data_IF_953017968547
#
_entry.id   IF_953017968547
#
_cell.length_a   1.000
_cell.length_b   1.000
_cell.length_c   1.000
_cell.angle_alpha   90.00
_cell.angle_beta   90.00
_cell.angle_gamma   90.00
#
_symmetry.space_group_name_H-M   'P 1'
#
loop_
_entity.id
_entity.type
_entity.pdbx_description
1 polymer ?
#
# COMPACT_ATOMS: atom_id res chain seq x y z
N UNK A 1 74.71 -1.60 -31.70
CA UNK A 1 74.19 -1.08 -30.87
C UNK A 1 72.68 -0.99 -30.39
N UNK A 2 71.91 -0.42 -31.33
CA UNK A 2 70.48 -0.24 -31.71
C UNK A 2 69.49 -1.53 -31.39
N UNK A 3 69.73 -2.84 -32.51
CA UNK A 3 68.86 -3.55 -31.54
C UNK A 3 69.29 -4.32 -30.43
N UNK A 4 70.30 -4.40 -29.81
CA UNK A 4 70.00 -4.92 -28.14
C UNK A 4 69.14 -3.69 -27.26
N UNK A 5 68.95 -2.85 -27.51
CA UNK A 5 68.10 -1.79 -27.02
C UNK A 5 66.66 -1.60 -27.33
N UNK A 6 66.21 -2.19 -28.23
CA UNK A 6 65.43 -2.79 -28.94
C UNK A 6 64.70 -3.85 -28.82
N UNK A 7 65.22 -5.03 -28.19
CA UNK A 7 64.66 -6.58 -27.63
C UNK A 7 64.98 -5.49 -26.08
N UNK A 8 65.98 -5.13 -25.62
CA UNK A 8 65.41 -5.00 -23.64
C UNK A 8 64.11 -4.21 -24.04
N UNK A 9 63.61 -3.40 -24.43
CA UNK A 9 62.90 -2.41 -24.38
C UNK A 9 61.17 -3.05 -24.55
N UNK A 10 61.47 -3.77 -25.74
CA UNK A 10 60.08 -5.02 -25.92
C UNK A 10 60.36 -6.57 -24.35
N UNK A 11 61.32 -6.41 -24.05
CA UNK A 11 61.30 -7.34 -22.98
C UNK A 11 60.59 -6.59 -21.48
N UNK A 12 61.13 -5.39 -21.18
CA UNK A 12 60.83 -4.57 -20.23
C UNK A 12 59.09 -4.16 -20.63
N UNK A 13 58.41 -3.83 -21.96
CA UNK A 13 57.36 -4.05 -22.57
C UNK A 13 56.66 -5.01 -22.04
N UNK A 14 56.94 -6.38 -22.03
CA UNK A 14 56.02 -7.77 -21.58
C UNK A 14 56.08 -7.62 -20.45
N UNK A 15 57.05 -7.53 -19.61
CA UNK A 15 57.01 -7.78 -18.31
C UNK A 15 56.21 -6.53 -16.97
N UNK A 16 56.01 -5.00 -18.07
CA UNK A 16 55.22 -4.63 -17.30
C UNK A 16 53.50 -5.28 -17.50
N UNK A 17 53.44 -5.35 -18.90
CA UNK A 17 51.84 -5.98 -19.55
C UNK A 17 51.56 -6.96 -18.10
N UNK A 18 52.39 -8.04 -18.00
CA UNK A 18 52.25 -9.21 -17.45
C UNK A 18 52.11 -8.71 -16.22
N UNK A 19 52.96 -7.61 -15.06
CA UNK A 19 52.58 -7.20 -14.01
C UNK A 19 50.70 -6.31 -14.17
N UNK A 20 50.86 -6.09 -15.24
CA UNK A 20 49.75 -4.78 -15.06
C UNK A 20 48.43 -5.64 -15.17
N UNK A 21 48.42 -6.74 -15.94
CA UNK A 21 47.41 -7.82 -16.32
C UNK A 21 47.64 -9.04 -14.88
N UNK A 22 49.16 -8.80 -14.15
CA UNK A 22 48.17 -9.55 -12.75
C UNK A 22 47.51 -9.06 -11.60
N UNK A 23 47.89 -7.31 -11.66
CA UNK A 23 47.37 -6.25 -10.96
C UNK A 23 45.77 -6.40 -11.17
N UNK A 24 45.43 -6.49 -12.39
CA UNK A 24 43.43 -6.30 -12.66
C UNK A 24 43.14 -8.09 -12.52
N UNK A 25 43.48 -8.83 -12.35
CA UNK A 25 43.51 -10.28 -12.24
C UNK A 25 43.38 -10.26 -10.72
N UNK A 26 44.40 -9.51 -9.79
CA UNK A 26 43.85 -9.24 -7.94
C UNK A 26 42.62 -8.50 -8.14
N UNK A 27 43.04 -7.63 -8.37
CA UNK A 27 41.60 -6.46 -8.29
C UNK A 27 40.32 -7.56 -8.35
N UNK A 28 40.38 -8.01 -9.81
CA UNK A 28 38.89 -8.61 -10.43
C UNK A 28 38.70 -9.82 -9.29
N UNK A 29 39.61 -10.71 -8.63
CA UNK A 29 39.30 -11.50 -8.08
C UNK A 29 38.82 -10.97 -6.09
N UNK A 30 39.65 -9.94 -6.10
CA UNK A 30 39.28 -8.89 -4.95
C UNK A 30 38.04 -8.40 -4.69
N UNK A 31 36.87 -8.23 -5.94
CA UNK A 31 35.77 -7.46 -6.36
C UNK A 31 35.18 -8.74 -6.24
N UNK A 32 35.20 -9.77 -6.56
CA UNK A 32 34.15 -11.39 -6.76
C UNK A 32 33.94 -11.50 -4.96
N UNK A 33 34.56 -11.05 -4.04
CA UNK A 33 33.48 -11.70 -2.78
C UNK A 33 32.68 -10.24 -2.14
N UNK A 34 32.84 -9.46 -2.98
CA UNK A 34 31.88 -8.02 -2.67
C UNK A 34 30.55 -8.52 -3.40
N UNK A 35 30.42 -9.36 -4.28
CA UNK A 35 29.49 -9.19 -4.77
C UNK A 35 28.59 -10.67 -3.76
N UNK A 36 29.13 -11.47 -3.41
CA UNK A 36 28.54 -12.61 -2.50
C UNK A 36 27.89 -11.86 -1.26
N UNK A 37 28.63 -10.61 -0.95
CA UNK A 37 27.92 -9.95 -0.01
C UNK A 37 26.69 -9.26 0.09
N UNK A 38 26.50 -8.85 -1.74
CA UNK A 38 24.89 -7.97 -1.32
C UNK A 38 24.03 -8.95 -2.03
N UNK A 39 24.18 -9.82 -1.03
CA UNK A 39 22.86 -11.11 -1.36
C UNK A 39 21.18 -10.84 -0.53
N UNK A 40 20.75 -10.31 -1.62
CA UNK A 40 19.26 -9.75 -1.09
C UNK A 40 18.31 -11.06 -0.80
N UNK A 41 18.01 -11.21 0.83
CA UNK A 41 17.13 -12.31 1.47
C UNK A 41 15.65 -11.74 0.98
N UNK A 42 15.37 -12.78 0.66
CA UNK A 42 13.67 -13.10 0.07
C UNK A 42 13.60 -14.17 1.36
N UNK A 43 12.11 -13.85 1.57
CA UNK A 43 11.01 -14.67 2.43
C UNK A 43 9.74 -14.54 1.99
N UNK A 44 9.12 -15.81 1.30
CA UNK A 44 8.28 -16.09 0.68
C UNK A 44 7.00 -17.33 1.18
N UNK A 45 5.84 -16.75 1.13
CA UNK A 45 4.89 -18.08 1.18
C UNK A 45 3.49 -17.63 0.94
N UNK A 46 2.74 -18.23 2.08
CA UNK A 46 1.10 -18.10 1.74
C UNK A 46 0.67 -18.28 3.60
N UNK A 47 -0.26 -17.40 4.19
CA UNK A 47 -1.03 -17.17 4.71
C UNK A 47 -2.46 -17.66 4.91
N UNK A 48 -2.70 -18.64 6.08
CA UNK A 48 -3.75 -18.98 5.62
C UNK A 48 -4.59 -19.10 7.46
N UNK A 49 -5.88 -19.04 7.63
CA UNK A 49 -6.38 -19.01 8.87
C UNK A 49 -6.35 -20.77 8.89
N UNK A 50 -6.33 -20.81 10.54
CA UNK A 50 -5.64 -22.01 10.29
C UNK A 50 -6.67 -22.81 10.48
N UNK A 51 -8.33 -22.59 11.29
CA UNK A 51 -9.26 -23.08 11.38
C UNK A 51 -10.23 -23.95 9.75
N UNK A 52 -10.22 -22.84 9.24
CA UNK A 52 -10.78 -22.96 7.66
C UNK A 52 -10.07 -23.14 6.58
N UNK A 53 -8.83 -22.97 6.91
CA UNK A 53 -7.73 -23.76 5.94
C UNK A 53 -7.96 -22.58 4.67
N UNK A 54 -8.39 -21.16 4.93
CA UNK A 54 -8.32 -20.12 4.06
C UNK A 54 -7.47 -19.53 3.61
N UNK A 55 -7.02 -19.43 2.81
CA UNK A 55 -6.13 -18.09 2.22
C UNK A 55 -6.81 -16.65 3.24
N UNK A 56 -5.93 -16.07 3.72
CA UNK A 56 -6.17 -14.67 4.48
C UNK A 56 -5.46 -13.31 3.42
N UNK A 57 -6.22 -12.54 2.96
CA UNK A 57 -5.69 -11.21 1.95
C UNK A 57 -5.67 -10.34 3.42
N UNK A 58 -4.58 -9.57 2.92
CA UNK A 58 -4.12 -8.20 4.00
C UNK A 58 -3.49 -8.47 4.67
N UNK A 59 -3.11 -9.42 5.40
CA UNK A 59 -2.00 -9.82 6.02
C UNK A 59 -0.66 -9.15 5.96
N UNK A 60 -0.54 -8.50 7.41
CA UNK A 60 0.90 -7.44 7.66
C UNK A 60 1.78 -8.69 7.66
N UNK A 61 3.39 -8.79 6.79
CA UNK A 61 4.20 -9.61 6.96
C UNK A 61 5.08 -8.40 7.35
N UNK A 62 6.07 -8.32 8.33
CA UNK A 62 6.79 -7.14 9.08
C UNK A 62 8.17 -7.36 9.22
N UNK A 63 9.91 -7.25 9.24
CA UNK A 63 10.91 -7.39 9.54
C UNK A 63 11.08 -5.78 9.84
N UNK A 64 10.84 -5.97 10.91
CA UNK A 64 10.90 -4.35 11.67
C UNK A 64 10.11 -3.18 10.99
N UNK A 65 10.98 -1.84 10.19
CA UNK A 65 10.26 -1.44 9.35
C UNK A 65 10.22 -1.55 8.21
N UNK A 66 10.44 -2.76 7.44
CA UNK A 66 10.41 -2.88 6.29
C UNK A 66 8.78 -4.06 6.48
N UNK A 67 8.00 -3.89 5.42
CA UNK A 67 6.79 -4.65 5.08
C UNK A 67 6.19 -5.49 4.10
N UNK A 68 5.35 -6.14 4.17
CA UNK A 68 5.12 -6.61 2.73
C UNK A 68 3.45 -6.78 3.28
N UNK A 69 1.95 -6.93 2.40
CA UNK A 69 0.89 -7.64 2.63
C UNK A 69 0.56 -8.67 2.01
N UNK A 70 -0.19 -9.28 2.07
CA UNK A 70 -0.52 -10.70 1.45
C UNK A 70 -1.78 -10.36 0.82
N UNK A 71 -1.63 -10.80 -0.50
CA UNK A 71 -2.53 -10.67 -1.70
C UNK A 71 -4.19 -11.84 -1.60
N UNK A 72 -4.72 -11.69 -2.54
CA UNK A 72 -6.30 -12.35 -2.59
C UNK A 72 -6.10 -13.95 -2.70
N UNK A 73 -4.98 -14.18 -2.59
CA UNK A 73 -4.62 -15.78 -2.61
C UNK A 73 -3.95 -15.88 -0.90
N UNK A 74 -3.66 -15.28 -0.40
CA UNK A 74 -2.61 -14.85 1.24
C UNK A 74 -1.83 -14.82 0.89
N UNK A 75 -0.96 -14.67 -0.50
CA UNK A 75 0.23 -14.93 -0.49
C UNK A 75 1.00 -13.56 -0.53
N UNK A 76 2.61 -13.78 0.23
CA UNK A 76 3.32 -12.65 0.44
C UNK A 76 4.41 -12.98 -0.40
N UNK A 77 5.79 -11.97 -0.85
CA UNK A 77 7.19 -11.98 -0.88
C UNK A 77 7.78 -10.52 -0.29
N UNK A 78 8.79 -10.93 0.85
CA UNK A 78 9.09 -9.34 1.56
C UNK A 78 10.82 -10.23 1.13
N UNK A 79 11.40 -9.21 0.71
CA UNK A 79 12.32 -8.93 0.11
C UNK A 79 13.43 -7.98 1.20
N UNK A 80 14.62 -8.31 2.07
CA UNK A 80 15.49 -7.76 2.93
C UNK A 80 16.82 -7.87 2.36
N UNK A 81 17.33 -6.75 2.44
CA UNK A 81 18.98 -6.14 2.76
C UNK A 81 19.35 -7.72 3.13
N UNK A 82 18.96 -7.57 4.59
CA UNK A 82 19.92 -8.70 5.46
C UNK A 82 18.74 -9.63 5.99
N UNK A 83 19.12 -10.82 6.27
CA UNK A 83 18.64 -11.78 6.97
C UNK A 83 17.97 -11.52 8.46
N UNK A 84 16.72 -11.04 8.44
CA UNK A 84 16.37 -11.17 9.82
C UNK A 84 16.16 -12.24 11.25
N UNK A 85 16.60 -12.18 12.07
CA UNK A 85 16.30 -13.26 13.11
C UNK A 85 14.44 -14.01 12.74
N UNK A 86 13.92 -12.99 12.34
CA UNK A 86 12.34 -13.45 12.81
C UNK A 86 11.34 -12.28 11.74
N UNK A 87 10.30 -12.92 11.11
CA UNK A 87 9.19 -11.83 10.63
C UNK A 87 7.84 -11.98 11.64
N UNK A 88 7.46 -10.77 12.06
CA UNK A 88 6.30 -10.67 12.45
C UNK A 88 5.26 -10.25 11.43
N UNK A 89 4.20 -11.44 11.34
CA UNK A 89 2.71 -11.90 10.75
C UNK A 89 1.75 -11.34 11.63
N UNK A 90 0.66 -10.01 11.33
CA UNK A 90 -0.51 -10.13 12.39
C UNK A 90 -1.67 -9.15 11.07
N UNK A 91 -2.69 -9.42 12.06
CA UNK A 91 -4.12 -9.39 11.05
C UNK A 91 -5.45 -9.23 12.32
N UNK A 92 -5.94 -8.26 11.54
CA UNK A 92 -7.16 -7.84 12.84
C UNK A 92 -7.81 -9.13 13.01
N UNK A 93 -8.44 -9.52 14.03
CA UNK A 93 -8.85 -10.71 14.67
C UNK A 93 -8.41 -12.02 14.72
N UNK A 94 -6.71 -12.14 14.58
CA UNK A 94 -6.19 -13.33 14.76
C UNK A 94 -4.45 -13.18 15.68
N UNK A 95 -3.94 -14.21 16.19
CA UNK A 95 -3.06 -14.24 16.87
C UNK A 95 -2.00 -13.70 16.23
N UNK A 96 -1.16 -12.84 16.77
CA UNK A 96 0.28 -12.45 15.71
C UNK A 96 0.75 -13.23 15.70
N UNK A 97 1.72 -14.35 15.02
CA UNK A 97 2.75 -14.56 14.99
C UNK A 97 4.27 -14.41 14.57
N UNK A 98 5.27 -14.51 15.51
CA UNK A 98 6.80 -14.40 15.33
C UNK A 98 7.21 -15.19 14.47
N UNK A 99 7.82 -15.71 13.50
CA UNK A 99 8.15 -16.66 12.82
C UNK A 99 9.87 -16.24 12.72
N UNK A 100 10.39 -17.39 12.89
CA UNK A 100 11.90 -17.44 13.25
C UNK A 100 12.40 -18.05 11.28
N UNK A 101 13.49 -17.21 11.23
CA UNK A 101 14.20 -17.66 9.68
C UNK A 101 14.82 -18.32 9.70
N UNK A 102 15.13 -20.07 9.50
CA UNK A 102 16.09 -21.10 9.02
C UNK A 102 16.90 -20.59 7.99
N UNK A 103 18.02 -20.86 7.90
CA UNK A 103 19.17 -20.79 6.54
C UNK A 103 18.45 -22.22 5.98
N UNK A 104 18.57 -21.50 4.83
CA UNK A 104 17.50 -22.70 3.57
C UNK A 104 15.95 -22.95 3.80
N UNK A 105 15.07 -21.94 4.95
CA UNK A 105 13.69 -22.06 4.94
C UNK A 105 13.10 -20.96 4.68
N UNK A 106 13.36 -20.02 3.97
CA UNK A 106 12.62 -18.69 3.86
C UNK A 106 12.05 -18.58 2.63
N UNK A 107 11.65 -20.02 1.89
CA UNK A 107 10.77 -19.87 0.67
C UNK A 107 9.76 -20.73 0.77
N UNK A 108 8.61 -20.78 0.14
CA UNK A 108 7.37 -21.49 0.03
C UNK A 108 6.89 -21.53 1.52
N UNK A 109 6.76 -20.80 2.72
CA UNK A 109 6.55 -20.99 3.83
C UNK A 109 5.07 -20.72 4.02
N UNK A 110 4.53 -21.72 4.88
CA UNK A 110 2.83 -22.38 5.10
C UNK A 110 2.64 -21.23 6.71
N UNK A 111 2.10 -19.92 6.86
CA UNK A 111 1.99 -19.57 7.83
C UNK A 111 0.15 -19.79 8.38
N UNK A 112 0.66 -20.74 9.38
CA UNK A 112 -1.45 -20.81 9.99
C UNK A 112 -1.17 -19.58 10.93
N UNK A 113 -2.37 -18.43 11.00
CA UNK A 113 -3.15 -17.94 11.87
C UNK A 113 -4.38 -17.91 12.44
N UNK A 114 -3.94 -18.38 14.17
CA UNK A 114 -4.95 -19.00 14.73
C UNK A 114 -6.38 -17.41 14.98
N UNK A 115 -7.40 -17.73 14.89
CA UNK A 115 -8.25 -16.71 15.39
C UNK A 115 -7.64 -16.69 17.07
N UNK A 116 -8.44 -14.70 17.10
CA UNK A 116 -8.38 -14.59 18.59
C UNK A 116 -9.17 -14.88 18.67
N UNK A 117 -9.73 -15.44 20.15
CA UNK A 117 -10.90 -15.41 21.10
C UNK A 117 -11.03 -14.63 21.97
N UNK A 118 -11.20 -13.38 21.73
CA UNK A 118 -11.36 -12.44 23.00
C UNK A 118 -12.45 -12.69 24.04
N UNK A 119 -12.22 -13.35 25.35
CA UNK A 119 -13.01 -13.51 26.11
C UNK A 119 -12.75 -11.91 26.57
N UNK A 120 -14.01 -11.71 26.75
CA UNK A 120 -14.82 -10.28 27.13
C UNK A 120 -14.57 -10.84 28.72
N UNK A 121 -13.33 -10.54 29.45
CA UNK A 121 -13.05 -10.54 30.78
C UNK A 121 -13.61 -9.10 30.86
N UNK A 122 -14.24 -8.46 31.81
CA UNK A 122 -15.01 -7.07 31.63
C UNK A 122 -14.14 -6.11 31.93
N UNK A 123 -14.00 -5.80 30.16
CA UNK A 123 -12.76 -4.60 30.00
C UNK A 123 -13.34 -3.57 30.45
N UNK A 124 -13.23 -2.85 31.89
CA UNK A 124 -13.49 -1.52 32.21
C UNK A 124 -13.88 -0.86 31.18
N UNK A 125 -14.16 -0.85 29.90
CA UNK A 125 -14.32 0.10 28.85
C UNK A 125 -14.91 1.05 29.90
N UNK A 126 -13.88 1.80 29.61
CA UNK A 126 -14.43 3.10 30.86
C UNK A 126 -16.06 3.78 30.46
N UNK A 127 -16.67 3.54 31.38
CA UNK A 127 -18.14 3.50 31.04
C UNK A 127 -18.82 5.16 30.66
N UNK A 128 -17.63 5.83 29.56
CA UNK A 128 -17.59 6.97 28.93
C UNK A 128 -18.38 6.73 27.56
N UNK A 129 -18.42 8.22 26.60
CA UNK A 129 -19.24 7.95 26.32
C UNK A 129 -18.14 7.44 24.90
N UNK A 130 -18.29 6.57 24.07
CA UNK A 130 -17.75 6.30 22.64
C UNK A 130 -17.00 7.33 21.97
N UNK A 131 -17.58 9.01 22.04
CA UNK A 131 -17.15 9.69 21.70
C UNK A 131 -15.83 10.73 21.80
N UNK A 132 -16.30 10.30 23.40
CA UNK A 132 -14.99 10.54 23.96
C UNK A 132 -13.54 10.43 23.61
N UNK A 133 -13.49 8.91 24.05
CA UNK A 133 -12.60 8.16 23.06
C UNK A 133 -11.86 8.77 21.73
N UNK A 134 -12.33 8.97 21.05
CA UNK A 134 -12.09 9.61 19.65
C UNK A 134 -11.48 10.41 19.76
N UNK A 135 -12.52 11.64 20.61
CA UNK A 135 -11.43 12.95 21.10
C UNK A 135 -10.32 13.15 21.47
N UNK A 136 -10.17 12.20 22.40
CA UNK A 136 -8.81 11.60 23.09
C UNK A 136 -7.73 11.76 22.30
N UNK A 137 -8.06 10.31 21.36
CA UNK A 137 -6.79 9.52 20.30
C UNK A 137 -6.75 10.88 19.33
N UNK A 138 -7.63 11.80 18.82
CA UNK A 138 -7.35 12.93 18.17
C UNK A 138 -6.48 13.81 18.88
N UNK A 139 -6.60 14.29 19.96
CA UNK A 139 -5.91 14.57 20.67
C UNK A 139 -4.59 14.19 21.16
N UNK A 140 -3.72 12.88 20.54
CA UNK A 140 -2.93 12.24 20.96
C UNK A 140 -2.02 12.06 19.69
N UNK A 141 -2.71 12.27 18.73
CA UNK A 141 -2.15 12.39 17.28
C UNK A 141 -0.54 13.10 17.37
N UNK A 142 -0.33 14.34 18.08
CA UNK A 142 0.96 14.66 18.43
C UNK A 142 1.81 13.66 19.00
N UNK A 143 1.49 13.00 19.77
CA UNK A 143 1.95 12.18 20.82
C UNK A 143 2.15 10.87 19.76
N UNK A 144 1.59 10.26 19.30
CA UNK A 144 1.64 9.13 19.17
C UNK A 144 2.02 9.09 17.06
N UNK A 145 2.31 9.73 16.39
CA UNK A 145 2.46 10.27 15.26
C UNK A 145 3.59 11.13 14.78
N UNK A 146 3.98 10.89 13.47
CA UNK A 146 5.23 12.19 13.60
C UNK A 146 5.21 13.26 13.42
N UNK A 147 6.11 14.01 13.96
CA UNK A 147 6.29 15.33 14.09
C UNK A 147 7.36 16.03 13.53
N UNK A 148 7.79 14.99 12.64
CA UNK A 148 9.03 15.30 11.72
C UNK A 148 8.57 14.75 10.41
N UNK A 149 9.22 15.86 9.30
CA UNK A 149 8.95 15.13 8.06
C UNK A 149 9.95 13.46 7.68
N UNK A 150 8.99 12.62 7.03
CA UNK A 150 9.39 11.20 6.79
C UNK A 150 8.64 11.12 5.17
N UNK A 151 9.69 10.36 5.03
CA UNK A 151 10.03 9.58 3.53
C UNK A 151 9.30 7.56 3.73
N UNK A 152 7.92 7.55 3.41
CA UNK A 152 7.39 6.61 2.91
C UNK A 152 7.91 5.75 1.63
N UNK A 153 8.23 4.38 1.57
CA UNK A 153 8.32 4.03 0.18
C UNK A 153 7.12 2.82 0.38
N UNK A 154 6.80 3.15 -0.86
CA UNK A 154 4.97 2.52 -0.85
C UNK A 154 4.87 1.53 -1.87
N UNK A 155 4.42 0.50 -1.96
CA UNK A 155 3.46 0.05 -3.43
C UNK A 155 2.13 0.69 -3.58
N UNK A 156 2.23 0.92 -4.58
CA UNK A 156 0.69 1.73 -5.44
C UNK A 156 0.38 0.68 -6.29
N UNK A 157 -1.01 0.42 -6.32
CA UNK A 157 -1.98 -0.38 -7.72
C UNK A 157 -3.22 -0.23 -7.98
N UNK A 158 -3.53 0.50 -8.87
CA UNK A 158 -4.97 0.56 -9.33
C UNK A 158 -5.57 -0.47 -9.95
N UNK A 159 -6.73 -0.80 -9.90
CA UNK A 159 -7.41 -2.08 -10.94
C UNK A 159 -8.87 -1.68 -11.36
N UNK A 160 -9.40 -1.40 -12.60
CA UNK A 160 -10.79 -1.91 -12.74
C UNK A 160 -10.79 -3.04 -13.39
N UNK A 161 -12.40 -3.71 -13.08
CA UNK A 161 -13.05 -4.36 -13.72
C UNK A 161 -14.31 -4.22 -14.13
N UNK A 162 -14.38 -4.45 -15.36
CA UNK A 162 -15.61 -4.70 -16.01
C UNK A 162 -16.14 -6.65 -15.54
N UNK A 163 -17.45 -6.09 -14.79
CA UNK A 163 -17.64 -7.45 -14.17
C UNK A 163 -17.03 -8.51 -13.70
N UNK A 164 -16.31 -9.01 -13.81
CA UNK A 164 -15.30 -10.22 -13.21
C UNK A 164 -13.78 -10.24 -13.88
N UNK A 165 -13.80 -9.02 -15.51
CA UNK A 165 -12.85 -8.98 -16.14
C UNK A 165 -11.86 -7.98 -15.80
N UNK A 166 -10.66 -7.28 -15.54
CA UNK A 166 -9.54 -6.86 -15.47
C UNK A 166 -9.73 -6.11 -17.15
N UNK A 167 -9.98 -5.07 -16.90
CA UNK A 167 -9.63 -3.94 -18.23
C UNK A 167 -8.76 -2.73 -17.79
N UNK A 168 -8.48 -2.39 -16.43
CA UNK A 168 -7.16 -1.56 -16.06
C UNK A 168 -6.30 -2.21 -15.04
N UNK A 169 -4.85 -2.11 -15.49
CA UNK A 169 -4.16 -2.32 -14.27
C UNK A 169 -2.84 -1.30 -14.35
N UNK A 170 -2.82 -0.77 -13.19
CA UNK A 170 -1.50 0.40 -13.01
C UNK A 170 -0.92 0.04 -11.54
N UNK A 171 0.37 -0.19 -11.64
CA UNK A 171 1.19 -0.59 -10.30
C UNK A 171 2.49 0.37 -10.51
N UNK A 172 2.78 0.76 -9.09
CA UNK A 172 4.34 1.64 -8.99
C UNK A 172 4.66 1.33 -7.97
N UNK A 173 5.81 1.52 -7.61
CA UNK A 173 6.58 2.20 -6.37
C UNK A 173 6.69 3.00 -5.95
N UNK A 174 6.62 4.14 -5.36
CA UNK A 174 6.33 5.23 -4.93
C UNK A 174 7.16 5.85 -3.89
N UNK A 175 7.46 6.89 -3.63
CA UNK A 175 7.78 7.72 -2.91
C UNK A 175 7.35 8.82 -2.21
N UNK A 176 6.64 8.62 -0.88
CA UNK A 176 5.54 9.35 -0.30
C UNK A 176 5.69 10.14 0.69
N UNK A 177 6.36 11.76 0.53
CA UNK A 177 7.14 12.49 1.40
C UNK A 177 5.90 13.08 2.16
N UNK A 178 5.91 12.94 3.82
CA UNK A 178 4.97 13.18 5.03
C UNK A 178 5.09 14.16 5.44
N UNK A 179 4.52 15.02 5.77
CA UNK A 179 4.98 16.47 6.78
C UNK A 179 4.13 15.96 7.77
N UNK A 180 4.77 16.68 9.42
CA UNK A 180 4.34 16.28 10.73
C UNK A 180 3.01 16.06 10.40
N UNK A 181 2.30 15.06 11.11
CA UNK A 181 0.60 14.91 11.59
C UNK A 181 0.26 16.21 12.84
N UNK A 182 1.11 17.40 13.00
CA UNK A 182 0.46 18.59 13.00
C UNK A 182 0.35 19.21 12.42
N UNK A 183 0.29 19.27 10.73
CA UNK A 183 -0.02 19.56 10.03
C UNK A 183 -0.81 19.25 8.71
N UNK A 184 -1.93 19.73 7.97
CA UNK A 184 -2.48 19.20 6.84
C UNK A 184 -1.81 18.56 5.88
N UNK A 185 -2.24 18.05 4.70
CA UNK A 185 -1.82 16.94 4.41
C UNK A 185 -1.17 17.71 2.73
N UNK A 186 -1.55 19.27 2.57
CA UNK A 186 -1.17 19.69 1.34
C UNK A 186 0.34 20.21 1.34
N UNK A 187 1.01 19.74 1.92
CA UNK A 187 2.50 19.66 1.38
C UNK A 187 2.82 18.59 1.62
N UNK A 188 2.16 17.40 1.70
CA UNK A 188 2.65 15.56 1.39
C UNK A 188 3.05 15.56 -0.30
N UNK A 189 3.60 14.95 -0.07
CA UNK A 189 4.64 14.98 -1.80
C UNK A 189 4.00 13.12 -2.25
N UNK A 190 3.64 12.58 -3.45
CA UNK A 190 4.35 11.50 -3.65
C UNK A 190 4.89 11.32 -5.35
N UNK A 191 5.93 10.72 -5.05
CA UNK A 191 6.99 10.34 -6.99
C UNK A 191 6.43 9.27 -7.09
N UNK A 192 6.20 9.01 -8.13
CA UNK A 192 6.76 6.86 -8.78
C UNK A 192 7.93 7.14 -9.64
N UNK A 193 8.96 6.30 -8.74
CA UNK A 193 9.99 6.18 -8.68
C UNK A 193 9.94 4.88 -9.73
N UNK A 194 9.14 3.84 -9.77
CA UNK A 194 9.22 2.82 -10.98
C UNK A 194 7.35 2.73 -11.01
N UNK A 195 6.95 2.39 -12.51
CA UNK A 195 5.57 1.88 -12.61
C UNK A 195 5.23 1.15 -13.60
N UNK A 196 4.40 0.81 -14.24
CA UNK A 196 3.50 0.43 -15.18
C UNK A 196 2.43 0.29 -15.13
N UNK A 197 1.81 0.17 -16.60
CA UNK A 197 0.23 0.65 -16.71
C UNK A 197 0.24 -0.38 -17.93
N UNK A 198 -1.02 -1.17 -17.59
CA UNK A 198 -1.86 -1.95 -18.66
C UNK A 198 -3.37 -1.35 -18.78
N UNK A 199 -3.70 -1.50 -20.35
CA UNK A 199 -5.10 -0.77 -20.47
C UNK A 199 -5.95 -2.05 -21.62
N UNK A 200 -7.05 -1.90 -21.37
CA UNK A 200 -7.80 -2.79 -22.37
C UNK A 200 -7.96 -1.73 -23.61
N UNK A 201 -7.73 -2.05 -24.79
CA UNK A 201 -7.86 -1.21 -25.87
C UNK A 201 -9.22 -1.05 -26.59
N UNK A 202 -9.96 -1.22 -25.73
CA UNK A 202 -11.56 -1.15 -25.90
C UNK A 202 -12.35 0.46 -25.55
N UNK A 203 -12.40 0.97 -26.70
CA UNK A 203 -12.59 2.43 -26.18
C UNK A 203 -14.26 2.64 -25.15
N UNK A 204 -14.99 2.09 -25.01
CA UNK A 204 -15.63 1.82 -23.44
C UNK A 204 -15.80 0.98 -22.46
N UNK A 205 -14.56 1.17 -22.25
CA UNK A 205 -13.71 0.61 -20.72
C UNK A 205 -12.78 2.20 -20.45
N UNK A 206 -13.10 3.26 -20.55
CA UNK A 206 -12.91 4.52 -20.09
C UNK A 206 -13.09 4.75 -18.93
N UNK A 207 -13.94 4.44 -18.27
CA UNK A 207 -14.87 5.26 -17.30
C UNK A 207 -14.33 4.62 -16.05
N UNK A 208 -13.44 3.19 -15.76
CA UNK A 208 -12.78 2.96 -14.24
C UNK A 208 -11.92 4.48 -13.76
N UNK A 209 -11.15 4.54 -15.36
CA UNK A 209 -10.19 5.59 -15.09
C UNK A 209 -10.62 7.13 -14.20
N UNK A 210 -11.55 7.43 -14.28
CA UNK A 210 -12.12 8.90 -14.43
C UNK A 210 -13.06 8.75 -13.15
N UNK A 211 -12.80 7.66 -11.91
CA UNK A 211 -12.97 7.47 -10.63
C UNK A 211 -12.09 7.56 -9.57
N UNK A 212 -10.64 6.82 -9.84
CA UNK A 212 -9.39 6.20 -8.99
C UNK A 212 -8.55 7.39 -8.40
N UNK A 213 -8.77 8.58 -8.53
CA UNK A 213 -8.26 10.03 -7.60
C UNK A 213 -6.35 9.77 -7.67
N UNK A 214 -5.90 8.32 -8.85
CA UNK A 214 -4.50 8.61 -8.60
C UNK A 214 -3.70 8.20 -7.62
N UNK A 215 -2.48 8.38 -7.72
CA UNK A 215 -1.52 8.07 -6.56
C UNK A 215 -1.05 9.19 -5.23
N UNK A 216 -1.88 10.01 -5.50
CA UNK A 216 -2.25 11.00 -4.37
C UNK A 216 -3.11 10.93 -3.86
N UNK A 217 -4.22 9.74 -4.15
CA UNK A 217 -5.15 9.19 -3.28
C UNK A 217 -5.25 8.91 -1.80
N UNK A 218 -3.90 8.20 -1.51
CA UNK A 218 -3.46 7.36 -0.36
C UNK A 218 -3.14 8.38 0.54
N UNK A 219 -2.94 9.30 0.51
CA UNK A 219 -2.57 10.84 1.09
C UNK A 219 -3.90 11.50 1.50
N UNK A 220 -4.30 11.37 0.97
CA UNK A 220 -5.89 12.43 0.93
C UNK A 220 -6.55 11.92 1.96
N UNK A 221 -6.73 10.41 1.76
CA UNK A 221 -7.55 9.28 2.59
C UNK A 221 -6.73 8.92 4.15
N UNK A 222 -5.43 9.65 4.01
CA UNK A 222 -4.99 8.97 5.43
C UNK A 222 -5.73 10.25 6.42
N UNK A 223 -6.61 9.11 6.64
CA UNK A 223 -8.00 9.80 7.67
C UNK A 223 -7.22 10.61 9.24
N UNK A 224 -6.28 9.94 9.66
CA UNK A 224 -5.79 10.59 10.81
C UNK A 224 -4.76 12.00 10.60
N UNK A 225 -4.15 11.78 9.67
CA UNK A 225 -3.70 13.75 9.16
C UNK A 225 -4.49 14.24 8.33
N UNK A 226 -5.60 14.05 7.88
CA UNK A 226 -6.58 14.74 7.17
C UNK A 226 -7.73 14.75 7.67
N UNK A 227 -7.89 15.11 8.98
CA UNK A 227 -8.50 15.58 10.00
C UNK A 227 -9.98 16.22 9.81
N UNK A 228 -9.42 16.72 8.63
CA UNK A 228 -10.79 17.68 8.04
C UNK A 228 -11.75 16.50 7.09
N UNK A 229 -11.61 15.22 6.88
CA UNK A 229 -12.21 14.68 6.29
C UNK A 229 -13.41 13.93 6.97
N UNK A 230 -13.17 13.85 8.15
CA UNK A 230 -14.11 13.18 9.29
C UNK A 230 -14.06 13.30 10.65
N UNK A 231 -12.49 13.47 11.25
CA UNK A 231 -12.53 14.12 12.63
C UNK A 231 -12.18 15.50 13.14
N UNK A 232 -12.36 16.19 12.61
CA UNK A 232 -13.01 17.71 12.84
C UNK A 232 -14.17 17.91 13.63
N UNK A 233 -14.08 18.86 14.39
CA UNK A 233 -15.25 19.08 15.09
C UNK A 233 -16.61 19.05 14.42
N UNK A 234 -17.03 19.87 13.36
CA UNK A 234 -18.22 20.12 12.44
C UNK A 234 -18.78 18.64 11.80
N UNK A 235 -17.58 17.75 11.43
CA UNK A 235 -18.35 16.56 10.87
C UNK A 235 -18.46 15.67 12.19
N UNK A 236 -17.51 15.54 12.95
CA UNK A 236 -18.23 14.89 13.99
C UNK A 236 -19.25 14.99 15.00
N UNK A 237 -20.14 16.28 14.83
CA UNK A 237 -21.24 16.46 15.28
C UNK A 237 -22.27 15.66 14.50
N UNK A 238 -21.89 15.87 13.21
CA UNK A 238 -22.68 14.99 12.25
C UNK A 238 -23.42 13.32 12.55
N UNK A 239 -22.30 12.74 13.18
CA UNK A 239 -22.29 11.58 13.87
C UNK A 239 -22.66 10.96 14.92
N UNK A 240 -23.54 10.05 15.19
CA UNK A 240 -23.42 9.33 16.31
C UNK A 240 -22.50 8.36 16.44
N UNK A 241 -22.71 7.83 18.06
CA UNK A 241 -21.18 7.34 18.56
C UNK A 241 -21.89 5.78 19.43
N UNK A 242 -21.53 4.50 18.72
CA UNK A 242 -21.31 3.79 19.56
C UNK A 242 -20.00 2.64 20.03
N UNK A 243 -20.26 1.81 20.79
CA UNK A 243 -19.22 0.97 21.37
C UNK A 243 -19.61 -0.51 19.88
N UNK A 244 -18.60 -0.90 19.32
CA UNK A 244 -18.77 -2.42 18.20
C UNK A 244 -18.03 -3.04 19.79
N UNK A 245 -18.09 -4.29 19.26
CA UNK A 245 -17.45 -5.44 19.23
C UNK A 245 -15.57 -4.82 19.49
N UNK A 246 -14.89 -4.86 20.87
CA UNK A 246 -13.23 -4.91 21.48
C UNK A 246 -12.72 -6.00 20.23
N UNK A 247 -11.70 -5.60 19.42
CA UNK A 247 -11.02 -6.89 18.68
C UNK A 247 -9.35 -6.71 19.12
N UNK A 248 -8.56 -7.61 18.27
CA UNK A 248 -7.50 -7.42 18.39
C UNK A 248 -6.64 -7.26 16.86
N UNK A 249 -5.52 -6.33 16.93
CA UNK A 249 -4.52 -5.68 16.28
C UNK A 249 -3.15 -6.33 16.91
N UNK A 250 -2.16 -7.18 16.42
CA UNK A 250 -0.83 -7.19 16.62
C UNK A 250 -1.05 -7.38 18.05
N UNK A 251 -1.73 -8.33 18.65
CA UNK A 251 -1.67 -8.75 19.91
C UNK A 251 -1.94 -7.42 21.12
N UNK A 252 -2.56 -6.22 20.50
CA UNK A 252 -2.79 -5.20 21.39
C UNK A 252 -4.54 -5.11 21.08
N UNK A 253 -5.00 -4.93 22.33
CA UNK A 253 -6.56 -4.65 22.33
C UNK A 253 -7.26 -3.32 21.97
N UNK A 254 -7.98 -3.72 20.66
CA UNK A 254 -8.83 -2.67 20.53
C UNK A 254 -9.74 -1.96 20.80
N UNK A 255 -10.32 -1.08 21.41
CA UNK A 255 -11.64 -0.18 21.75
C UNK A 255 -12.19 -0.15 19.90
N UNK A 256 -13.53 -0.09 19.96
CA UNK A 256 -13.72 -0.28 18.20
C UNK A 256 -15.06 0.97 18.54
N UNK A 257 -15.02 1.96 17.87
CA UNK A 257 -16.27 2.78 17.62
C UNK A 257 -16.54 2.72 16.84
N UNK A 258 -18.12 2.64 16.43
CA UNK A 258 -18.57 2.98 15.49
C UNK A 258 -19.44 3.97 15.20
N UNK A 259 -19.45 4.43 14.12
CA UNK A 259 -20.16 6.30 13.50
C UNK A 259 -20.78 5.94 12.76
N UNK A 260 -22.12 6.37 12.77
CA UNK A 260 -23.16 6.44 12.00
C UNK A 260 -23.58 7.97 11.62
N UNK A 261 -24.09 8.24 10.70
CA UNK A 261 -24.61 9.34 10.27
C UNK A 261 -25.77 10.04 11.12
N UNK A 262 -25.94 10.55 12.09
CA UNK A 262 -27.16 11.31 12.63
C UNK A 262 -28.10 12.47 11.78
N UNK A 263 -27.38 13.13 11.28
CA UNK A 263 -28.44 14.41 9.92
C UNK A 263 -27.53 14.25 8.83
N UNK A 264 -28.39 14.61 7.85
CA UNK A 264 -27.78 14.81 6.03
C UNK A 264 -27.33 16.53 6.50
N UNK A 265 -25.68 16.10 5.44
CA UNK A 265 -24.94 17.57 5.39
C UNK A 265 -24.88 17.33 4.02
N UNK A 266 -24.58 18.66 3.10
CA UNK A 266 -24.72 18.94 1.77
C UNK A 266 -23.81 18.14 0.98
N UNK A 267 -22.67 17.23 1.73
CA UNK A 267 -22.14 16.00 0.91
C UNK A 267 -22.30 15.05 1.95
N UNK A 268 -22.04 13.62 1.08
CA UNK A 268 -22.25 12.45 1.38
C UNK A 268 -21.67 12.29 2.81
N UNK A 269 -21.98 11.87 3.73
CA UNK A 269 -21.65 11.17 5.24
C UNK A 269 -21.07 9.68 4.55
N UNK A 270 -20.01 9.05 5.86
CA UNK A 270 -19.48 8.09 6.06
C UNK A 270 -20.24 7.46 7.12
N UNK A 271 -20.76 5.96 6.77
CA UNK A 271 -20.73 5.03 8.10
C UNK A 271 -19.06 4.28 8.24
N UNK A 272 -18.56 4.08 9.65
CA UNK A 272 -17.13 4.00 10.19
C UNK A 272 -16.76 3.17 11.30
N UNK A 273 -16.01 2.90 11.36
CA UNK A 273 -15.43 1.73 12.39
C UNK A 273 -13.82 2.20 13.08
N UNK A 274 -13.71 2.99 13.78
CA UNK A 274 -12.37 3.12 14.44
C UNK A 274 -11.93 2.56 15.28
N UNK A 275 -10.55 1.90 14.93
CA UNK A 275 -10.20 1.17 15.73
C UNK A 275 -8.93 1.83 16.17
N UNK A 276 -9.07 1.91 17.78
CA UNK A 276 -8.05 2.97 18.99
C UNK A 276 -7.53 2.03 19.67
N UNK A 277 -5.99 2.06 19.47
CA UNK A 277 -5.40 1.08 20.53
C UNK A 277 -5.48 1.55 22.39
N UNK A 278 -6.40 0.10 23.08
CA UNK A 278 -6.27 1.04 24.36
C UNK A 278 -5.28 1.27 25.37
N UNK A 279 -3.93 1.33 24.83
CA UNK A 279 -3.02 1.54 26.15
C UNK A 279 -2.69 3.03 25.19
N UNK A 280 -2.20 3.16 23.74
CA UNK A 280 -1.57 4.14 23.34
C UNK A 280 -2.61 5.29 23.11
N UNK A 281 -3.72 5.12 22.78
CA UNK A 281 -5.15 5.67 22.10
C UNK A 281 -4.69 6.29 20.82
N UNK A 282 -4.30 5.55 20.39
CA UNK A 282 -3.87 5.29 18.70
C UNK A 282 -4.22 5.11 17.86
N UNK A 283 -5.35 5.80 16.61
CA UNK A 283 -5.78 5.19 15.71
C UNK A 283 -5.11 4.29 15.13
N UNK A 284 -5.74 2.67 15.00
CA UNK A 284 -4.53 1.47 14.35
C UNK A 284 -5.13 1.13 13.16
N UNK A 285 -6.72 1.34 12.73
CA UNK A 285 -7.52 0.92 11.66
C UNK A 285 -8.02 1.94 11.74
N UNK A 286 -8.86 2.45 10.57
CA UNK A 286 -10.17 3.19 10.19
C UNK A 286 -10.37 2.28 8.78
N UNK A 287 -12.30 1.97 9.23
CA UNK A 287 -12.70 1.45 7.75
C UNK A 287 -13.76 2.45 7.90
N UNK A 288 -14.45 2.62 6.25
CA UNK A 288 -15.30 4.14 5.98
C UNK A 288 -16.07 3.39 4.95
N UNK A 289 -17.53 3.19 4.88
CA UNK A 289 -18.56 3.24 3.69
C UNK A 289 -19.31 4.57 3.83
N UNK A 290 -19.16 5.07 2.54
CA UNK A 290 -19.91 6.14 2.22
C UNK A 290 -21.49 5.90 1.63
N UNK A 291 -22.34 7.08 2.84
CA UNK A 291 -23.61 6.36 2.41
C UNK A 291 -24.13 6.68 1.54
N UNK A 292 -24.54 5.72 0.80
CA UNK A 292 -25.62 5.88 -0.75
C UNK A 292 -27.16 6.21 -0.44
N UNK A 293 -27.32 6.84 0.67
CA UNK A 293 -28.99 7.16 0.89
C UNK A 293 -29.02 8.40 -0.53
N UNK A 294 -28.66 9.26 0.00
CA UNK A 294 -28.96 10.68 -1.68
C UNK A 294 -27.81 9.59 -2.51
N UNK A 295 -28.36 9.47 -3.60
CA UNK A 295 -27.42 9.08 -4.75
C UNK A 295 -26.74 10.34 -5.35
N UNK A 296 -27.08 11.09 -5.78
CA UNK A 296 -26.36 12.90 -6.38
C UNK A 296 -25.23 13.02 -5.13
N UNK A 297 -25.54 13.37 -4.21
CA UNK A 297 -24.11 13.10 -2.86
C UNK A 297 -23.23 12.16 -3.52
N UNK A 298 -23.73 10.73 -3.12
CA UNK A 298 -22.63 9.31 -3.65
C UNK A 298 -22.03 10.07 -5.20
N UNK A 299 -22.77 10.07 -5.85
CA UNK A 299 -22.17 10.58 -7.72
C UNK A 299 -21.09 11.63 -7.35
N UNK A 300 -21.56 12.63 -6.93
CA UNK A 300 -20.67 13.94 -6.55
C UNK A 300 -19.15 13.22 -5.84
N UNK A 301 -19.63 12.43 -4.47
CA UNK A 301 -18.39 11.87 -4.32
C UNK A 301 -17.32 10.84 -4.90
N UNK A 302 -17.75 10.17 -5.70
CA UNK A 302 -17.15 8.96 -6.66
C UNK A 302 -16.99 9.19 -7.60
N UNK A 303 -17.76 10.37 -8.22
CA UNK A 303 -17.14 10.57 -9.97
C UNK A 303 -16.14 12.25 -10.22
N UNK A 304 -15.45 12.05 -10.40
CA UNK A 304 -14.67 13.69 -10.88
C UNK A 304 -15.43 14.37 -11.98
N UNK A 305 -15.86 13.64 -12.92
CA UNK A 305 -16.28 14.34 -14.22
C UNK A 305 -16.79 12.46 -14.73
N UNK A 306 -18.48 13.19 -14.79
CA UNK A 306 -19.32 12.31 -15.71
C UNK A 306 -19.08 12.66 -17.48
N UNK A 307 -18.45 11.43 -18.22
CA UNK A 307 -18.93 11.26 -19.63
C UNK A 307 -20.32 11.74 -19.99
N UNK A 308 -20.66 12.73 -20.97
CA UNK A 308 -21.88 12.69 -21.60
C UNK A 308 -22.90 11.60 -22.30
N UNK A 309 -23.74 11.44 -22.02
CA UNK A 309 -24.78 10.46 -21.79
C UNK A 309 -24.72 9.07 -21.36
N UNK A 310 -23.84 9.50 -20.29
CA UNK A 310 -23.27 8.01 -19.04
C UNK A 310 -24.41 8.32 -17.75
N UNK A 311 -25.02 7.12 -17.86
CA UNK A 311 -26.57 6.93 -16.26
C UNK A 311 -25.11 6.44 -15.22
N UNK A 312 -24.66 6.86 -14.33
CA UNK A 312 -23.69 6.64 -13.70
C UNK A 312 -24.44 6.43 -12.16
N UNK A 313 -24.43 5.09 -11.79
CA UNK A 313 -25.16 4.69 -10.55
C UNK A 313 -24.08 3.85 -9.49
N UNK A 314 -24.09 4.82 -8.37
CA UNK A 314 -23.35 4.59 -7.16
C UNK A 314 -23.70 3.39 -6.56
N UNK A 315 -22.50 2.44 -6.14
CA UNK A 315 -23.17 1.57 -5.35
C UNK A 315 -22.67 0.94 -4.25
N UNK A 316 -21.46 1.34 -3.80
CA UNK A 316 -20.57 1.39 -3.33
C UNK A 316 -18.79 1.89 -3.39
N UNK A 317 -18.89 3.07 -1.92
CA UNK A 317 -17.28 3.55 -1.94
C UNK A 317 -16.95 3.02 0.14
N UNK A 318 -15.96 2.36 -0.60
CA UNK A 318 -15.49 1.54 0.78
C UNK A 318 -14.02 2.05 0.62
N UNK A 319 -13.49 2.17 2.27
CA UNK A 319 -12.13 2.40 2.42
C UNK A 319 -11.91 2.09 3.40
N UNK A 320 -10.15 0.97 3.55
CA UNK A 320 -9.84 0.49 4.59
C UNK A 320 -8.24 1.53 4.74
N UNK A 321 -8.09 1.76 6.00
CA UNK A 321 -6.78 2.47 6.37
C UNK A 321 -6.32 1.56 7.71
N UNK A 322 -5.02 0.86 7.66
CA UNK A 322 -4.54 0.52 8.56
C UNK A 322 -2.98 1.41 8.88
N UNK A 323 -2.89 1.68 10.43
CA UNK A 323 -1.65 2.62 10.88
C UNK A 323 -1.07 1.48 11.67
N UNK A 324 0.46 0.91 11.25
CA UNK A 324 1.37 0.72 11.95
C UNK A 324 2.32 1.18 12.77
N UNK A 325 2.44 0.71 14.27
CA UNK A 325 3.17 1.29 15.27
C UNK A 325 4.83 0.82 15.03
N UNK A 326 5.80 1.46 14.65
CA UNK A 326 6.95 1.27 14.61
C UNK A 326 8.00 1.75 14.96
N UNK A 327 8.99 1.64 15.70
CA UNK A 327 10.08 2.89 15.76
C UNK A 327 9.66 3.92 16.83
N UNK A 328 9.07 4.04 17.85
CA UNK A 328 8.85 4.42 18.40
C UNK A 328 7.35 4.91 18.18
N UNK A 329 6.78 5.41 16.77
CA UNK A 329 5.53 6.16 16.36
C UNK A 329 4.77 5.30 15.13
N UNK A 330 3.29 5.71 15.37
CA UNK A 330 2.67 5.20 14.36
C UNK A 330 2.44 6.06 12.81
N UNK A 331 2.56 4.98 11.56
CA UNK A 331 2.56 5.69 10.33
C UNK A 331 1.47 5.15 9.82
N UNK A 332 0.44 5.53 8.54
CA UNK A 332 -0.28 4.71 7.75
C UNK A 332 0.80 3.53 6.96
N UNK A 333 -0.11 2.36 7.16
CA UNK A 333 0.87 1.22 6.66
C UNK A 333 0.53 0.81 5.38
N UNK A 334 -1.48 0.85 5.26
CA UNK A 334 -1.87 0.09 4.40
C UNK A 334 -2.95 0.72 3.82
N UNK A 335 -3.54 0.99 2.72
CA UNK A 335 -4.85 1.95 1.89
C UNK A 335 -5.11 0.78 1.63
N UNK A 336 -6.89 1.00 1.03
CA UNK A 336 -7.42 0.16 0.35
C UNK A 336 -8.67 0.47 0.12
N UNK A 337 -9.11 1.18 -1.33
CA UNK A 337 -9.78 2.18 -1.41
C UNK A 337 -10.43 1.72 -2.45
N UNK A 338 -12.26 1.26 -2.40
CA UNK A 338 -12.89 0.15 -3.37
C UNK A 338 -14.70 0.79 -4.10
N UNK A 339 -14.33 1.34 -5.15
CA UNK A 339 -15.16 1.63 -5.88
C UNK A 339 -16.12 0.67 -6.45
N UNK A 340 -17.63 0.64 -6.18
CA UNK A 340 -18.48 -0.09 -7.15
C UNK A 340 -19.64 0.42 -7.60
N UNK A 341 -20.10 0.41 -9.26
CA UNK A 341 -20.94 1.03 -9.95
C UNK A 341 -21.17 0.75 -10.96
N UNK A 342 -22.76 0.88 -11.26
CA UNK A 342 -23.04 0.38 -12.61
C UNK A 342 -23.08 1.89 -13.05
N UNK A 343 -23.23 1.20 -14.80
CA UNK A 343 -23.05 2.49 -16.08
C UNK A 343 -24.12 1.96 -16.79
N UNK A 344 -25.03 2.94 -17.68
CA UNK A 344 -25.67 2.71 -18.73
C UNK A 344 -25.53 3.85 -19.54
N UNK A 345 -25.43 3.05 -20.91
CA UNK A 345 -25.14 4.17 -21.65
C UNK A 345 -26.73 4.31 -22.91
N UNK A 346 -26.99 5.28 -23.27
CA UNK A 346 -28.12 5.54 -24.06
C UNK A 346 -27.78 4.57 -25.26
N UNK A 347 -29.06 4.12 -25.52
CA UNK A 347 -29.07 2.93 -26.45
C UNK A 347 -28.94 1.04 -25.96
N UNK A 348 -28.29 0.93 -24.59
CA UNK A 348 -27.90 -0.55 -24.44
C UNK A 348 -29.63 -0.44 -23.24
N UNK A 349 -29.71 -1.99 -23.46
CA UNK A 349 -31.12 -2.26 -22.61
C UNK A 349 -30.20 -3.25 -21.28
N UNK A 350 -29.29 -3.33 -21.16
CA UNK A 350 -28.69 -3.94 -19.27
C UNK A 350 -27.66 -2.99 -18.96
N UNK A 351 -27.18 -2.73 -17.52
CA UNK A 351 -26.56 -2.14 -16.89
C UNK A 351 -25.07 -2.80 -17.24
N UNK A 352 -24.10 -2.30 -16.63
CA UNK A 352 -22.62 -2.85 -16.57
C UNK A 352 -22.09 -2.52 -15.40
N UNK A 353 -21.63 -3.76 -14.80
CA UNK A 353 -21.12 -3.27 -13.14
C UNK A 353 -19.71 -3.32 -13.60
N UNK A 354 -19.00 -2.07 -12.94
CA UNK A 354 -17.43 -1.79 -12.49
C UNK A 354 -17.11 -2.00 -11.41
N UNK A 355 -15.72 -2.38 -10.61
CA UNK A 355 -15.05 -2.44 -9.74
C UNK A 355 -13.71 -1.56 -9.99
N UNK A 356 -13.88 -0.56 -9.63
CA UNK A 356 -12.26 0.23 -9.23
C UNK A 356 -11.52 -0.06 -7.93
N UNK A 357 -10.41 -0.13 -8.10
CA UNK A 357 -9.63 -0.24 -6.35
C UNK A 357 -8.54 0.45 -6.59
N UNK A 358 -8.36 1.28 -5.80
CA UNK A 358 -6.93 1.86 -5.33
C UNK A 358 -6.08 1.07 -4.13
N UNK A 359 -5.26 0.62 -4.22
CA UNK A 359 -4.18 0.19 -2.85
C UNK A 359 -3.15 0.24 -3.03
N UNK A 360 -2.39 0.85 -1.57
CA UNK A 360 -1.26 1.03 -1.25
C UNK A 360 -0.75 0.36 0.01
N UNK A 361 0.33 -0.43 0.10
CA UNK A 361 1.11 -0.88 1.11
C UNK A 361 2.55 -0.21 1.58
N UNK A 362 2.58 0.61 2.83
CA UNK A 362 3.73 0.98 3.01
C UNK A 362 5.00 -0.42 3.27
N UNK A 363 6.22 -0.06 2.45
CA UNK A 363 7.32 -1.44 2.42
C UNK A 363 8.23 -0.68 3.20
N UNK A 364 8.35 0.38 3.00
CA UNK A 364 9.80 1.25 3.95
C UNK A 364 9.12 2.29 4.61
N UNK A 365 10.37 3.00 5.49
CA UNK A 365 10.32 4.23 5.84
C UNK A 365 11.37 5.08 6.66
N UNK A 366 11.34 5.69 6.51
CA UNK A 366 12.53 6.82 6.79
C UNK A 366 12.59 8.16 7.35
N UNK A 367 12.90 8.52 8.40
CA UNK A 367 12.79 9.80 9.18
C UNK A 367 14.12 10.67 9.37
N UNK A 368 15.59 9.86 8.98
CA UNK A 368 16.66 10.94 8.99
C UNK A 368 16.84 11.16 7.78
N UNK A 369 17.55 12.45 7.72
CA UNK A 369 18.02 13.29 6.46
C UNK A 369 16.79 13.61 5.26
N UNK A 370 15.91 13.57 5.88
CA UNK A 370 14.69 13.04 4.90
C UNK A 370 14.68 15.00 4.11
N UNK A 371 14.56 14.88 2.60
CA UNK A 371 14.31 15.63 1.59
C UNK A 371 12.41 16.08 1.17
N UNK A 372 11.98 17.58 0.84
CA UNK A 372 10.96 17.25 0.26
C UNK A 372 10.96 16.79 -0.95
N UNK A 373 10.09 15.62 -1.59
CA UNK A 373 10.50 15.54 -3.49
C UNK A 373 10.17 17.42 -4.20
N UNK A 374 10.47 17.33 -5.16
CA UNK A 374 11.08 18.01 -5.99
C UNK A 374 9.56 17.96 -6.55
N UNK A 375 8.86 19.47 -7.07
CA UNK A 375 7.48 19.35 -7.16
C UNK A 375 7.02 19.04 -8.92
N UNK A 376 8.14 19.22 -9.77
CA UNK A 376 7.99 18.97 -11.09
C UNK A 376 7.92 16.90 -10.84
N UNK A 377 8.46 16.93 -9.98
CA UNK A 377 8.33 15.25 -9.66
C UNK A 377 7.86 14.14 -8.85
N UNK A 378 6.45 15.32 -8.67
CA UNK A 378 6.02 15.46 -7.83
C UNK A 378 4.54 14.98 -8.63
N UNK A 379 3.09 14.28 -7.92
CA UNK A 379 1.73 14.20 -8.55
C UNK A 379 1.14 14.84 -7.92
N UNK A 380 -0.01 15.88 -8.63
CA UNK A 380 -0.75 16.85 -7.88
C UNK A 380 -2.27 15.59 -7.87
N UNK A 381 -3.33 16.24 -6.89
CA UNK A 381 -4.62 15.72 -7.00
C UNK A 381 -4.99 15.48 -8.15
N UNK A 382 -5.00 16.08 -9.42
CA UNK A 382 -5.54 16.38 -10.62
C UNK A 382 -4.85 15.12 -11.62
N UNK A 383 -3.29 14.37 -10.92
CA UNK A 383 -2.78 13.82 -12.01
C UNK A 383 -3.27 12.54 -12.01
N UNK A 384 -3.64 11.98 -13.05
CA UNK A 384 -3.92 10.96 -13.17
C UNK A 384 -2.71 10.33 -13.57
N UNK A 385 -2.35 8.58 -12.78
CA UNK A 385 -1.63 7.77 -12.78
C UNK A 385 -1.03 7.73 -14.45
N UNK A 386 -2.35 7.37 -15.66
CA UNK A 386 -2.13 7.37 -16.78
C UNK A 386 -1.47 8.15 -17.08
N UNK A 387 -0.83 9.56 -16.72
CA UNK A 387 -0.24 10.86 -17.79
C UNK A 387 1.11 10.53 -17.72
N UNK A 388 2.05 10.06 -16.60
CA UNK A 388 3.55 9.86 -16.14
C UNK A 388 4.11 8.72 -16.05
N UNK A 389 3.22 7.74 -16.56
CA UNK A 389 3.99 5.64 -16.52
C UNK A 389 4.16 5.38 -17.93
N UNK A 390 5.22 5.03 -17.82
CA UNK A 390 5.78 4.18 -19.37
C UNK A 390 5.05 2.49 -19.15
N UNK A 391 5.03 2.48 -20.58
CA UNK A 391 4.56 0.93 -20.95
C UNK A 391 4.90 -0.38 -20.61
N UNK A 392 5.04 -0.76 -20.12
CA UNK A 392 6.18 -2.27 -19.76
C UNK A 392 6.14 -3.76 -19.58
N UNK A 393 7.29 -4.44 -19.69
CA UNK A 393 7.31 -5.99 -20.59
C UNK A 393 8.07 -6.89 -20.00
N UNK A 394 9.38 -5.98 -18.62
CA UNK A 394 9.98 -7.44 -18.26
C UNK A 394 9.44 -7.90 -17.03
N UNK A 395 9.63 -9.59 -17.08
CA UNK A 395 9.15 -10.14 -15.75
C UNK A 395 9.73 -9.88 -14.44
N UNK A 396 11.25 -9.47 -14.47
CA UNK A 396 11.88 -9.49 -13.68
C UNK A 396 11.80 -7.71 -12.85
N UNK A 397 10.34 -6.83 -13.07
CA UNK A 397 10.44 -5.45 -13.03
C UNK A 397 10.43 -5.47 -11.85
N UNK A 398 9.93 -6.01 -10.28
CA UNK A 398 10.06 -6.20 -9.29
C UNK A 398 10.93 -6.60 -8.15
N UNK A 399 11.96 -7.51 -9.08
CA UNK A 399 13.08 -8.14 -8.28
C UNK A 399 13.48 -7.15 -6.93
N UNK A 400 13.99 -6.40 -6.95
CA UNK A 400 14.50 -5.42 -5.99
C UNK A 400 13.38 -4.53 -5.12
N UNK A 401 12.34 -4.66 -5.36
CA UNK A 401 11.05 -3.77 -4.51
C UNK A 401 10.03 -4.88 -4.31
N UNK A 402 9.78 -4.50 -2.94
CA UNK A 402 8.76 -5.29 -2.11
C UNK A 402 7.44 -4.45 -2.48
N UNK A 403 6.92 -5.24 -3.00
CA UNK A 403 5.29 -5.22 -3.75
C UNK A 403 4.27 -6.25 -3.11
N UNK A 404 2.58 -5.96 -2.86
CA UNK A 404 1.65 -6.75 -2.55
C UNK A 404 1.89 -7.22 -3.92
N UNK A 405 2.08 -8.77 -4.25
CA UNK A 405 2.17 -10.12 -5.07
C UNK A 405 0.81 -9.74 -5.94
N UNK A 406 0.97 -10.08 -7.43
CA UNK A 406 -0.59 -9.78 -8.04
C UNK A 406 -1.43 -11.40 -7.71
N UNK A 407 -2.20 -11.52 -7.57
CA UNK A 407 -2.91 -12.66 -7.22
C UNK A 407 -3.25 -13.69 -8.37
N UNK A 408 -3.37 -14.61 -8.44
CA UNK A 408 -3.42 -15.48 -9.60
C UNK A 408 -4.41 -15.24 -10.80
N UNK A 409 -5.60 -14.78 -10.48
CA UNK A 409 -6.91 -13.58 -11.13
C UNK A 409 -6.17 -12.74 -11.99
N UNK A 410 -5.28 -12.29 -10.95
CA UNK A 410 -4.77 -10.79 -11.56
C UNK A 410 -3.10 -10.94 -12.92
N UNK A 411 -2.63 -11.68 -12.03
CA UNK A 411 -1.81 -12.51 -12.97
C UNK A 411 -1.82 -12.83 -14.54
N UNK A 412 -2.79 -13.58 -14.24
CA UNK A 412 -3.20 -14.29 -15.57
C UNK A 412 -3.82 -13.18 -16.70
N UNK A 413 -4.98 -12.18 -15.66
CA UNK A 413 -5.19 -10.70 -16.37
C UNK A 413 -3.87 -10.22 -17.28
N UNK A 414 -2.93 -9.76 -16.89
CA UNK A 414 -1.72 -9.51 -16.62
C UNK A 414 -1.00 -9.90 -17.75
N UNK A 415 -0.99 -10.91 -17.84
CA UNK A 415 -0.17 -11.77 -19.04
C UNK A 415 -1.09 -11.52 -20.18
N UNK A 416 -2.51 -11.85 -20.07
CA UNK A 416 -3.28 -11.67 -21.15
C UNK A 416 -3.59 -10.24 -21.42
N UNK A 417 -3.51 -9.16 -20.83
CA UNK A 417 -3.19 -7.77 -21.53
C UNK A 417 -1.61 -7.54 -22.24
N UNK A 418 -0.72 -8.01 -21.26
CA UNK A 418 0.79 -8.21 -22.50
C UNK A 418 0.51 -8.53 -23.93
N UNK A 419 0.20 -9.62 -23.74
CA UNK A 419 0.07 -10.82 -24.96
C UNK A 419 -0.80 -10.09 -25.81
N UNK A 420 -2.10 -8.93 -25.51
CA UNK A 420 -2.43 -8.22 -26.87
C UNK A 420 -2.03 -7.45 -26.85
N UNK A 421 -1.47 -6.75 -26.14
CA UNK A 421 -0.43 -5.58 -26.66
C UNK A 421 0.77 -5.89 -27.75
N UNK A 422 1.35 -6.92 -27.66
CA UNK A 422 2.19 -7.54 -27.82
C UNK A 422 1.93 -8.02 -30.02
N UNK A 423 0.40 -7.90 -29.47
CA UNK A 423 0.12 -8.75 -31.58
C UNK A 423 -0.07 -7.44 -32.52
N UNK A 424 -0.40 -6.31 -31.54
CA UNK A 424 -1.09 -4.98 -31.98
C UNK A 424 -0.03 -4.16 -32.28
#
# INVERSE_FOLDING_TARGET
>A
MHLINFFVTLQQIDTKLITTMKQLALIFMLMVPMVALAQQTTVGGTIIDEKSGRPLPQVSVAAGRISVVTNEDGAFLLKLGDKPANITVSHLGYKTKKVALRAGETENLKIKLQPTTIQLREVVIRTGNPRDIVEIAIKKIPENYSRQPELLKAFYRETAMKRKHFIYVAEGVEDMYKTSYTRGVGRDRVAIIKGRRLLSQKQGDTLGLKVMGGPVLPVQLDVVKNTELLLNQEDMDAYSYSWGTPEMINDRLQMVVLIEPLFSKEYALYHGKLYIDNERLAFTRIELSLDMSDKEKATRTMLVRKPFGVKFKPRELSCVVDYRYTDGITRISYLRNTFKFNCDWKKRLFSTSFTATCEMAVTDSQSEGVQPIVSRNSFDSHDAYYDKVEYFMDPEYWNNYNIIEPSESLDKAIRKLVSTYQRN
#
